data_IF_411070324182
#
_entry.id   IF_411070324182
#
_cell.length_a   1.000
_cell.length_b   1.000
_cell.length_c   1.000
_cell.angle_alpha   90.00
_cell.angle_beta   90.00
_cell.angle_gamma   90.00
#
_symmetry.space_group_name_H-M   'P 1'
#
loop_
_entity.id
_entity.type
_entity.pdbx_description
1 polymer ?
#
# COMPACT_ATOMS: atom_id res chain seq x y z
N UNK A 1 -9.02 -0.99 16.94
CA UNK A 1 -9.13 -1.41 15.65
C UNK A 1 -7.84 -2.21 15.08
N UNK A 2 -8.41 -3.09 14.62
CA UNK A 2 -7.46 -4.01 13.99
C UNK A 2 -6.86 -3.62 13.12
N UNK A 3 -5.54 -3.00 13.21
CA UNK A 3 -4.53 -2.62 12.10
C UNK A 3 -4.68 -3.48 11.26
N UNK A 4 -4.78 -3.84 9.84
CA UNK A 4 -4.84 -4.93 8.79
C UNK A 4 -3.44 -5.37 9.04
N UNK A 5 -2.36 -4.71 8.76
CA UNK A 5 -1.34 -3.83 8.43
C UNK A 5 -0.50 -3.68 9.73
N UNK A 6 1.06 -3.81 9.77
CA UNK A 6 1.97 -2.94 10.28
C UNK A 6 3.03 -2.46 9.43
N UNK A 7 3.86 -1.50 10.18
CA UNK A 7 5.06 -0.86 9.96
C UNK A 7 5.90 -2.01 9.55
N UNK A 8 6.44 -2.10 8.43
CA UNK A 8 7.99 -3.05 8.07
C UNK A 8 6.38 -4.66 7.23
N UNK A 9 5.80 -4.23 6.82
CA UNK A 9 4.86 -5.01 6.53
C UNK A 9 5.43 -5.49 4.93
N UNK A 10 5.44 -6.53 4.06
CA UNK A 10 5.71 -6.84 2.84
C UNK A 10 4.29 -7.12 2.43
N UNK A 11 4.13 -5.98 1.31
CA UNK A 11 2.79 -5.82 0.46
C UNK A 11 2.82 -6.38 -0.93
N UNK A 12 1.97 -6.51 -1.47
CA UNK A 12 1.75 -6.62 -3.29
C UNK A 12 0.47 -5.95 -3.34
N UNK A 13 0.63 -5.14 -4.71
CA UNK A 13 -0.63 -4.71 -5.20
C UNK A 13 -1.31 -5.47 -5.93
N UNK A 14 -2.76 -5.88 -6.13
CA UNK A 14 -3.76 -6.65 -6.88
C UNK A 14 -4.21 -5.82 -7.83
N UNK A 15 -4.15 -4.18 -7.99
CA UNK A 15 -5.05 -3.79 -9.07
C UNK A 15 -3.94 -3.03 -9.45
N UNK A 16 -4.13 -2.50 -10.50
CA UNK A 16 -3.83 -1.29 -10.98
C UNK A 16 -4.67 -0.23 -10.70
N UNK A 17 -4.10 0.99 -10.02
CA UNK A 17 -4.65 2.48 -9.90
C UNK A 17 -4.62 3.13 -10.85
N UNK A 18 -5.64 4.14 -11.37
CA UNK A 18 -4.68 5.65 -11.79
C UNK A 18 -4.74 6.68 -11.03
N UNK A 19 -3.64 7.04 -11.25
CA UNK A 19 -2.39 8.47 -10.77
C UNK A 19 -3.58 9.41 -10.37
N UNK A 20 -4.62 9.46 -9.62
CA UNK A 20 -4.95 10.46 -9.05
C UNK A 20 -4.49 10.25 -7.82
N UNK A 21 -4.02 11.61 -7.30
CA UNK A 21 -3.21 11.92 -6.07
C UNK A 21 -2.28 11.53 -5.66
N UNK A 22 -1.51 10.35 -6.48
CA UNK A 22 -0.62 9.95 -5.73
C UNK A 22 -0.27 8.38 -5.16
N UNK A 23 -1.43 8.22 -5.77
CA UNK A 23 -1.78 6.81 -5.42
C UNK A 23 -1.59 5.89 -6.42
N UNK A 24 -0.89 6.16 -7.66
CA UNK A 24 -0.35 4.66 -8.40
C UNK A 24 -0.06 3.76 -7.92
N UNK A 25 0.01 2.74 -8.31
CA UNK A 25 -0.02 1.49 -8.01
C UNK A 25 -0.73 0.78 -9.43
N UNK A 26 0.66 -0.75 -9.36
CA UNK A 26 0.92 -1.12 -10.61
C UNK A 26 0.04 -3.09 -9.57
N UNK A 27 -0.45 -3.52 -10.35
CA UNK A 27 -0.23 -4.61 -10.23
C UNK A 27 0.66 -5.56 -10.34
N UNK A 28 0.99 -6.38 -9.40
CA UNK A 28 1.92 -7.22 -8.81
C UNK A 28 2.91 -6.74 -8.07
N UNK A 29 2.94 -5.55 -8.32
CA UNK A 29 4.05 -4.23 -7.86
C UNK A 29 4.20 -4.59 -5.95
N UNK A 30 5.44 -5.00 -5.63
CA UNK A 30 5.60 -5.15 -3.95
C UNK A 30 6.21 -3.64 -3.86
N UNK A 31 5.72 -3.39 -2.56
CA UNK A 31 6.42 -2.26 -1.18
C UNK A 31 6.54 -2.90 -0.29
N UNK A 32 6.65 -1.54 0.80
CA UNK A 32 6.81 -2.03 2.33
C UNK A 32 5.71 -0.90 3.14
N UNK A 33 5.07 -1.44 3.87
CA UNK A 33 4.33 -0.66 4.56
C UNK A 33 5.04 0.20 5.89
N UNK A 34 4.84 1.84 5.40
CA UNK A 34 5.18 2.22 6.77
C UNK A 34 4.57 3.18 7.87
N UNK A 35 3.41 2.89 7.40
CA UNK A 35 1.96 3.02 8.51
C UNK A 35 0.74 3.11 8.12
N UNK A 36 -0.30 3.40 8.71
CA UNK A 36 -1.90 3.47 8.72
C UNK A 36 -1.33 5.22 8.82
N UNK A 37 -2.57 5.65 7.96
CA UNK A 37 -2.61 7.36 7.64
C UNK A 37 -4.04 7.55 8.89
N UNK A 38 -4.54 8.65 8.44
CA UNK A 38 -5.73 8.97 9.54
C UNK A 38 -6.70 8.42 8.85
N UNK A 39 -7.17 7.73 7.65
CA UNK A 39 -8.03 7.29 7.21
C UNK A 39 -7.55 5.62 7.56
N UNK A 40 -8.52 4.83 8.97
CA UNK A 40 -7.91 3.52 9.08
C UNK A 40 -7.78 2.13 8.07
N UNK A 41 -8.47 2.59 7.02
CA UNK A 41 -8.54 1.68 5.53
C UNK A 41 -7.55 1.77 4.71
N UNK A 42 -6.36 3.28 4.84
CA UNK A 42 -5.51 3.51 3.97
C UNK A 42 -4.25 3.55 4.79
N UNK A 43 -3.19 2.91 3.57
CA UNK A 43 -2.18 3.09 4.54
C UNK A 43 -0.62 3.48 3.94
N UNK A 44 0.36 4.29 4.18
CA UNK A 44 1.39 4.81 3.83
C UNK A 44 2.19 3.81 2.80
N UNK A 45 2.63 2.66 1.46
CA UNK A 45 3.69 2.13 0.79
C UNK A 45 4.79 2.54 0.84
N UNK A 46 6.16 2.14 0.90
CA UNK A 46 7.53 2.37 0.22
C UNK A 46 7.17 1.41 -1.09
N UNK A 47 6.92 1.81 -2.37
CA UNK A 47 7.34 0.64 -3.10
C UNK A 47 9.05 0.37 -3.58
N UNK A 48 8.73 -0.36 -4.52
CA UNK A 48 10.42 -0.88 -4.68
C UNK A 48 10.94 -0.18 -5.82
N UNK A 49 10.42 1.15 -6.81
CA UNK A 49 10.66 1.93 -6.99
C UNK A 49 11.11 3.03 -6.49
N UNK A 50 11.23 3.15 -5.37
CA UNK A 50 11.43 4.10 -4.17
C UNK A 50 10.28 4.95 -4.40
N UNK A 51 9.10 5.23 -5.04
CA UNK A 51 8.04 5.98 -4.76
C UNK A 51 7.53 5.69 -3.47
N UNK A 52 6.43 6.70 -2.84
CA UNK A 52 5.78 5.99 -1.69
C UNK A 52 4.26 6.60 -2.16
N UNK A 53 3.28 5.93 -2.06
CA UNK A 53 1.73 6.28 -2.47
C UNK A 53 1.00 5.75 -1.24
N UNK A 54 -0.44 6.29 -1.01
CA UNK A 54 -1.24 6.39 0.08
C UNK A 54 -2.32 5.19 -0.87
N UNK A 55 -2.74 3.55 0.08
CA UNK A 55 -3.17 2.83 -1.04
C UNK A 55 -4.25 2.51 0.10
N UNK A 56 -5.48 2.44 -0.45
CA UNK A 56 -6.44 1.07 0.49
C UNK A 56 -6.20 0.31 0.53
N UNK A 57 -6.90 -0.66 1.70
CA UNK A 57 -6.66 -1.86 2.05
C UNK A 57 -7.07 -2.61 1.11
N UNK A 58 -7.82 -2.73 -0.15
CA UNK A 58 -8.19 -3.85 -0.46
C UNK A 58 -7.45 -3.54 -1.90
N UNK A 59 -6.54 -2.87 -2.51
CA UNK A 59 -5.65 -2.49 -3.16
C UNK A 59 -4.03 -3.85 -3.00
N UNK A 60 -4.13 -4.04 -1.82
CA UNK A 60 -3.13 -4.48 -1.26
C UNK A 60 -2.93 -5.70 -0.43
N UNK A 61 -2.01 -6.74 -0.67
CA UNK A 61 -2.39 -7.78 0.57
C UNK A 61 -1.04 -8.26 0.83
N UNK A 62 -0.74 -8.34 1.92
CA UNK A 62 0.33 -9.14 2.77
C UNK A 62 1.02 -10.67 1.47
N UNK A 63 2.74 -10.67 2.00
CA UNK A 63 3.00 -11.86 1.26
C UNK A 63 3.79 -12.41 1.89
N UNK A 64 4.59 -13.33 2.03
CA UNK A 64 5.44 -14.06 2.95
C UNK A 64 6.20 -14.61 2.40
#
# INVERSE_FOLDING_TARGET
MSDYYSSGDKVKATQDTGGLLGSETRAGQSGTVLGSTMWGDHYQVKWDDGHVSEVHTDVIRSWS
#
